data_IF_167927542258
#
_entry.id   IF_167927542258
#
_cell.length_a   1.000
_cell.length_b   1.000
_cell.length_c   1.000
_cell.angle_alpha   90.00
_cell.angle_beta   90.00
_cell.angle_gamma   90.00
#
_symmetry.space_group_name_H-M   'P 1'
#
loop_
_entity.id
_entity.type
_entity.pdbx_description
1 polymer ?
#
# COMPACT_ATOMS: atom_id res chain seq x y z
N UNK A 1 4.94 33.08 50.80
CA UNK A 1 4.24 33.39 52.33
C UNK A 1 5.23 33.63 52.92
N UNK A 2 6.41 33.75 53.92
CA UNK A 2 7.19 34.54 54.80
C UNK A 2 7.13 35.83 54.32
N UNK A 3 7.18 36.47 53.36
CA UNK A 3 7.50 37.94 52.56
C UNK A 3 5.54 38.86 53.29
N UNK A 4 4.63 37.96 53.08
CA UNK A 4 3.19 38.42 53.10
C UNK A 4 3.35 38.43 55.03
N UNK A 5 3.78 37.44 55.35
CA UNK A 5 3.95 37.21 56.94
C UNK A 5 4.20 38.44 57.73
N UNK A 6 5.31 38.48 56.90
CA UNK A 6 5.76 39.89 57.71
C UNK A 6 5.94 40.93 57.09
N UNK A 7 5.23 41.72 56.01
CA UNK A 7 4.64 42.87 55.63
C UNK A 7 3.13 42.90 56.72
N UNK A 8 2.08 41.81 57.17
CA UNK A 8 1.35 41.51 57.85
C UNK A 8 1.77 42.00 59.26
N UNK A 9 2.61 41.29 59.91
CA UNK A 9 3.16 41.38 60.63
C UNK A 9 3.52 42.98 61.29
N UNK A 10 4.37 43.31 60.26
CA UNK A 10 4.34 45.01 60.00
C UNK A 10 3.55 46.07 60.23
N UNK A 11 2.91 45.66 59.40
CA UNK A 11 1.43 46.64 59.44
C UNK A 11 0.20 46.27 60.55
N UNK A 12 0.71 45.14 61.55
CA UNK A 12 -0.53 45.05 62.85
C UNK A 12 -0.31 45.46 64.00
N UNK A 13 1.40 45.39 63.91
CA UNK A 13 1.89 46.32 64.98
C UNK A 13 1.90 47.43 65.40
N UNK A 14 1.87 48.54 64.58
CA UNK A 14 1.95 49.92 64.92
C UNK A 14 0.18 50.10 65.07
N UNK A 15 -0.81 49.25 64.83
CA UNK A 15 -2.29 48.86 65.30
C UNK A 15 -2.15 48.96 66.54
N UNK A 16 -1.58 47.83 67.07
CA UNK A 16 -2.15 47.35 68.43
C UNK A 16 -1.24 48.25 69.16
N UNK A 17 -0.06 49.15 69.00
CA UNK A 17 0.81 50.03 70.03
C UNK A 17 -0.18 51.47 69.59
N UNK A 18 -1.03 51.66 69.00
CA UNK A 18 -1.58 52.81 68.94
C UNK A 18 -3.37 52.91 69.78
N UNK A 19 -3.61 51.62 69.79
CA UNK A 19 -4.88 50.78 70.37
C UNK A 19 -4.78 50.44 71.99
N UNK A 20 -3.68 50.34 72.46
CA UNK A 20 -2.79 50.36 73.97
C UNK A 20 -2.42 51.81 74.72
N UNK A 21 -1.73 52.49 73.97
CA UNK A 21 -1.79 53.45 74.85
C UNK A 21 -3.17 55.01 74.71
N UNK A 22 -3.33 54.32 75.89
CA UNK A 22 -4.24 55.38 76.48
C UNK A 22 -4.06 56.79 76.70
N UNK A 23 -4.89 58.13 76.35
CA UNK A 23 -4.40 59.03 75.99
C UNK A 23 -3.73 60.20 77.30
N UNK A 24 -3.07 60.65 76.48
CA UNK A 24 -2.80 61.99 77.51
C UNK A 24 -1.63 62.72 76.71
N UNK A 25 -2.17 63.88 75.69
CA UNK A 25 -1.99 65.13 75.11
C UNK A 25 -2.71 65.67 74.66
N UNK A 26 -3.33 67.03 75.58
CA UNK A 26 -3.73 68.32 74.76
C UNK A 26 -2.73 68.73 73.77
N UNK A 27 -3.26 69.19 73.02
CA UNK A 27 -2.82 70.18 71.95
C UNK A 27 -2.20 69.40 70.59
N UNK A 28 -3.27 69.84 69.35
CA UNK A 28 -2.73 69.73 68.08
C UNK A 28 -1.98 70.25 67.86
N UNK A 29 -0.64 69.94 68.00
CA UNK A 29 0.74 69.93 68.05
C UNK A 29 0.73 69.41 66.75
N UNK A 30 2.14 70.46 65.75
CA UNK A 30 2.96 69.97 64.75
C UNK A 30 3.82 68.45 65.15
N UNK A 31 4.01 68.03 66.53
CA UNK A 31 4.67 67.08 66.20
C UNK A 31 3.77 65.95 66.38
N UNK A 32 2.75 65.74 66.56
CA UNK A 32 1.74 64.24 66.80
C UNK A 32 1.36 64.13 65.11
N UNK A 33 1.85 65.61 64.61
CA UNK A 33 1.45 65.28 62.75
C UNK A 33 2.73 64.70 62.36
N UNK A 34 3.71 65.68 63.00
CA UNK A 34 5.24 65.29 62.27
C UNK A 34 5.47 63.11 62.98
N UNK A 35 5.04 62.80 63.94
CA UNK A 35 5.13 61.51 64.51
C UNK A 35 4.52 60.66 63.20
N UNK A 36 3.14 60.76 63.09
CA UNK A 36 2.46 60.39 62.23
C UNK A 36 3.00 60.15 60.96
N UNK A 37 3.53 61.17 60.24
CA UNK A 37 4.23 61.17 58.31
C UNK A 37 5.12 60.20 58.87
N UNK A 38 6.28 60.34 60.27
CA UNK A 38 6.59 59.45 60.22
C UNK A 38 6.84 58.05 60.19
N UNK A 39 6.20 57.49 61.02
CA UNK A 39 5.77 56.28 60.89
C UNK A 39 5.08 55.74 59.53
N UNK A 40 4.12 56.47 58.77
CA UNK A 40 3.64 56.48 57.56
C UNK A 40 5.46 55.98 56.65
N UNK A 41 6.15 56.81 56.69
CA UNK A 41 6.89 57.02 56.01
C UNK A 41 8.23 55.78 55.91
N UNK A 42 8.19 55.33 56.98
CA UNK A 42 9.08 54.17 57.98
C UNK A 42 7.91 52.88 56.65
N UNK A 43 6.58 52.92 57.34
CA UNK A 43 5.56 51.97 56.48
C UNK A 43 6.04 51.73 54.98
N UNK A 44 5.96 53.05 54.09
CA UNK A 44 6.09 53.46 52.27
C UNK A 44 7.65 52.48 52.45
N UNK A 45 8.66 52.59 53.15
CA UNK A 45 9.77 52.16 53.23
C UNK A 45 9.98 51.05 53.18
N UNK A 46 9.30 50.42 53.94
CA UNK A 46 9.36 49.07 54.27
C UNK A 46 8.53 48.40 53.28
N UNK A 47 7.65 48.71 52.90
CA UNK A 47 6.48 48.47 51.94
C UNK A 47 7.28 48.49 50.40
N UNK A 48 7.87 49.09 50.00
CA UNK A 48 8.57 49.22 48.91
C UNK A 48 9.62 48.28 48.85
N UNK A 49 10.80 48.36 50.08
CA UNK A 49 11.91 47.18 49.91
C UNK A 49 11.29 46.20 50.33
N UNK A 50 10.18 45.35 50.34
CA UNK A 50 10.26 43.97 50.69
C UNK A 50 8.96 43.65 49.76
N UNK A 51 7.76 44.55 49.33
CA UNK A 51 7.45 44.43 47.85
C UNK A 51 7.52 44.33 46.51
N UNK A 52 8.34 45.65 46.89
CA UNK A 52 9.18 45.78 45.01
C UNK A 52 9.65 44.80 44.30
N UNK A 53 10.88 43.97 45.46
CA UNK A 53 11.25 43.10 44.57
C UNK A 53 10.29 41.62 43.82
N UNK A 54 9.64 40.80 45.23
CA UNK A 54 8.54 39.94 44.69
C UNK A 54 7.68 40.60 43.64
N UNK A 55 6.63 41.60 43.69
CA UNK A 55 6.23 42.63 42.43
C UNK A 55 6.45 42.45 41.50
N UNK A 56 7.82 43.04 40.85
CA UNK A 56 8.76 42.86 39.73
C UNK A 56 8.87 41.69 39.08
N UNK A 57 9.29 40.47 40.42
CA UNK A 57 10.09 39.30 39.84
C UNK A 57 8.54 38.79 39.29
N UNK A 58 7.33 38.66 39.93
CA UNK A 58 5.88 38.32 39.18
C UNK A 58 5.56 38.77 37.55
N UNK A 59 6.01 40.39 37.71
CA UNK A 59 5.60 40.78 36.56
C UNK A 59 6.46 40.60 35.54
N UNK A 60 8.02 40.07 35.77
CA UNK A 60 8.69 39.50 34.97
C UNK A 60 8.66 38.43 34.47
N UNK A 61 8.08 37.84 35.40
CA UNK A 61 7.95 36.70 34.97
C UNK A 61 6.73 36.13 34.42
N UNK A 62 5.10 36.50 35.05
CA UNK A 62 4.63 36.90 33.58
C UNK A 62 4.55 37.16 32.41
N UNK A 63 5.23 37.91 31.86
CA UNK A 63 5.60 38.99 30.72
C UNK A 63 6.51 37.61 29.94
N UNK A 64 7.37 37.21 30.53
CA UNK A 64 8.16 35.87 29.97
C UNK A 64 7.06 34.61 29.90
N UNK A 65 6.73 34.15 30.84
CA UNK A 65 5.62 33.39 30.03
C UNK A 65 4.63 33.58 29.15
N UNK A 66 4.40 34.73 28.82
CA UNK A 66 3.74 35.00 27.57
C UNK A 66 4.37 35.12 26.14
N UNK A 67 5.76 35.73 26.65
CA UNK A 67 6.57 35.80 25.86
C UNK A 67 6.93 34.17 24.78
N UNK A 68 7.04 33.15 25.56
CA UNK A 68 7.33 32.24 25.69
C UNK A 68 6.34 31.26 24.57
N UNK A 69 4.71 31.56 25.23
CA UNK A 69 3.91 30.97 24.81
C UNK A 69 3.63 31.04 23.58
N UNK A 70 3.96 32.56 22.64
CA UNK A 70 3.74 33.34 21.90
C UNK A 70 4.65 33.10 20.93
N UNK A 71 6.27 32.72 21.48
CA UNK A 71 7.42 31.79 20.80
C UNK A 71 6.80 30.51 20.05
N UNK A 72 6.41 29.64 21.57
CA UNK A 72 6.17 28.20 21.30
C UNK A 72 4.95 27.84 20.59
N UNK A 73 4.04 29.13 20.22
CA UNK A 73 2.61 28.51 19.39
C UNK A 73 3.51 29.13 17.67
N UNK A 74 4.54 29.81 17.94
CA UNK A 74 4.40 30.49 16.29
C UNK A 74 5.60 29.47 16.00
N UNK A 75 6.40 29.08 16.86
CA UNK A 75 7.40 27.74 16.13
C UNK A 75 6.53 26.42 16.34
N UNK A 76 5.72 26.04 16.82
CA UNK A 76 4.58 25.06 16.20
C UNK A 76 3.62 25.33 14.89
N UNK A 77 3.34 26.90 14.84
CA UNK A 77 2.51 26.53 13.42
C UNK A 77 3.66 26.82 12.31
N UNK A 78 5.30 27.08 12.36
CA UNK A 78 6.17 26.90 11.45
C UNK A 78 6.42 25.74 11.27
N UNK A 79 6.57 25.12 12.07
CA UNK A 79 6.75 23.63 11.91
C UNK A 79 5.45 22.58 11.30
N UNK A 80 4.44 23.11 11.60
CA UNK A 80 3.24 22.42 11.27
C UNK A 80 2.93 23.12 9.57
N UNK A 81 3.34 24.22 9.02
CA UNK A 81 3.42 24.78 7.81
C UNK A 81 4.29 24.05 7.24
N UNK A 82 5.24 23.70 7.59
CA UNK A 82 6.81 23.03 6.98
C UNK A 82 6.22 21.46 6.77
N UNK A 83 5.80 20.63 7.80
CA UNK A 83 5.34 19.24 7.34
C UNK A 83 3.73 19.57 6.69
N UNK A 84 2.74 19.84 6.97
CA UNK A 84 1.85 19.87 5.65
C UNK A 84 2.82 20.42 4.36
N UNK A 85 3.81 21.44 4.05
CA UNK A 85 3.82 21.57 2.55
C UNK A 85 5.17 19.78 2.32
N UNK A 86 5.52 19.30 3.55
CA UNK A 86 6.90 18.19 3.15
C UNK A 86 5.73 17.24 2.23
N UNK A 87 4.38 16.96 3.41
CA UNK A 87 3.25 15.84 3.25
C UNK A 87 2.50 16.03 1.44
N UNK A 88 2.30 17.54 1.24
CA UNK A 88 1.49 17.98 -0.06
C UNK A 88 2.60 17.85 -1.00
N UNK A 89 4.21 17.67 -0.44
CA UNK A 89 4.98 17.48 -2.09
C UNK A 89 5.09 15.96 -2.21
N UNK A 90 4.73 15.13 -0.75
CA UNK A 90 5.14 13.55 -1.24
C UNK A 90 3.79 13.15 -1.83
N UNK A 91 2.68 14.04 -1.60
CA UNK A 91 1.45 13.25 -2.41
C UNK A 91 1.28 13.63 -3.77
N UNK A 92 1.88 14.77 -4.11
CA UNK A 92 2.02 14.80 -5.48
C UNK A 92 3.03 13.69 -5.70
N UNK A 93 4.17 13.49 -5.66
CA UNK A 93 5.30 12.57 -5.71
C UNK A 93 4.07 11.32 -6.20
N UNK A 94 3.47 10.93 -5.00
CA UNK A 94 2.77 9.46 -5.33
C UNK A 94 1.73 9.78 -6.23
N UNK A 95 1.23 10.72 -6.68
CA UNK A 95 -0.01 10.65 -7.63
C UNK A 95 0.73 10.22 -8.73
N UNK A 96 2.14 11.06 -8.81
CA UNK A 96 3.00 10.84 -10.26
C UNK A 96 3.27 9.46 -10.62
N UNK A 97 3.80 9.00 -9.63
CA UNK A 97 4.07 7.28 -9.47
C UNK A 97 2.91 6.67 -9.57
N UNK A 98 1.98 6.91 -8.87
CA UNK A 98 0.31 6.14 -9.38
C UNK A 98 0.21 6.29 -11.10
N UNK A 99 0.24 7.31 -11.70
CA UNK A 99 0.10 7.72 -13.17
C UNK A 99 1.31 6.85 -13.78
N UNK A 100 2.06 6.95 -13.53
CA UNK A 100 3.21 5.98 -14.14
C UNK A 100 3.55 4.59 -13.86
N UNK A 101 2.77 4.20 -13.11
CA UNK A 101 2.55 2.54 -12.43
C UNK A 101 1.31 1.64 -13.69
N UNK A 102 0.29 3.69 -13.59
CA UNK A 102 -1.00 3.04 -14.61
C UNK A 102 -0.56 2.65 -16.13
N UNK A 103 0.19 3.79 -16.67
CA UNK A 103 0.41 4.25 -17.94
C UNK A 103 1.75 2.52 -18.28
N UNK A 104 2.87 2.30 -17.20
CA UNK A 104 3.32 1.01 -18.00
C UNK A 104 1.95 -0.23 -17.67
N UNK A 105 1.58 -0.32 -16.76
CA UNK A 105 0.53 -1.74 -16.30
C UNK A 105 -0.20 -1.60 -17.60
N UNK A 106 -0.82 -0.11 -18.01
CA UNK A 106 -1.92 -0.78 -19.29
C UNK A 106 -0.56 -0.89 -20.93
N UNK A 107 0.38 -0.07 -20.43
CA UNK A 107 1.06 -0.71 -22.17
C UNK A 107 1.92 -2.09 -21.79
N UNK A 108 2.39 -2.53 -20.67
CA UNK A 108 2.14 -4.06 -20.45
C UNK A 108 1.25 -4.96 -20.76
N UNK A 109 0.11 -4.25 -20.32
CA UNK A 109 -1.28 -4.99 -20.53
C UNK A 109 -1.43 -5.27 -22.31
N UNK A 110 -1.68 -4.01 -22.82
CA UNK A 110 -1.28 -4.28 -24.05
C UNK A 110 -0.73 -4.90 -25.31
N UNK A 111 0.71 -5.15 -24.80
CA UNK A 111 1.93 -5.60 -25.41
C UNK A 111 1.95 -7.04 -25.27
N UNK A 112 1.17 -7.51 -23.88
CA UNK A 112 0.73 -9.23 -23.53
C UNK A 112 -0.27 -9.43 -24.02
N UNK A 113 -1.36 -8.60 -24.50
CA UNK A 113 -2.46 -8.73 -25.27
C UNK A 113 -2.01 -9.20 -26.26
N UNK A 114 -1.76 -8.40 -27.60
CA UNK A 114 -0.95 -8.51 -28.42
C UNK A 114 -0.29 -9.98 -28.77
N UNK A 115 0.57 -10.20 -27.89
CA UNK A 115 1.83 -11.23 -28.02
C UNK A 115 0.82 -12.62 -27.38
N UNK A 116 0.11 -12.81 -26.79
CA UNK A 116 -1.03 -13.78 -26.74
C UNK A 116 -2.04 -14.15 -27.62
N UNK A 117 -2.67 -13.12 -28.32
CA UNK A 117 -3.37 -13.13 -29.49
C UNK A 117 -2.38 -13.92 -30.75
N UNK A 118 -0.80 -13.11 -31.02
CA UNK A 118 -0.18 -13.58 -32.22
C UNK A 118 0.07 -14.59 -31.66
N UNK A 119 0.64 -15.46 -30.65
CA UNK A 119 0.76 -16.76 -30.32
C UNK A 119 -0.62 -17.79 -30.16
N UNK A 120 -1.39 -17.11 -29.96
CA UNK A 120 -2.84 -18.19 -30.41
C UNK A 120 -2.97 -18.18 -31.88
N UNK A 121 -3.03 -17.36 -32.80
CA UNK A 121 -3.08 -17.53 -33.95
C UNK A 121 -2.23 -18.44 -34.51
N UNK A 122 -0.48 -18.00 -34.18
CA UNK A 122 0.11 -19.05 -34.53
C UNK A 122 -0.33 -20.75 -33.98
N UNK A 123 -0.72 -20.82 -33.24
CA UNK A 123 -1.04 -22.09 -32.92
C UNK A 123 -2.25 -22.84 -33.21
N UNK A 124 -3.41 -21.69 -33.45
CA UNK A 124 -4.43 -22.11 -34.66
C UNK A 124 -3.28 -22.84 -35.79
N UNK A 125 -2.72 -21.99 -36.65
CA UNK A 125 -2.43 -22.64 -37.73
C UNK A 125 -1.68 -23.53 -37.38
N UNK A 126 -0.54 -23.97 -36.91
CA UNK A 126 -0.20 -25.05 -36.33
C UNK A 126 -1.50 -26.36 -35.76
N UNK A 127 -2.03 -26.39 -35.38
CA UNK A 127 -3.11 -27.30 -35.33
C UNK A 127 -4.07 -27.62 -36.19
N UNK A 128 -4.04 -26.83 -37.09
CA UNK A 128 -5.02 -26.97 -38.51
C UNK A 128 -3.75 -27.80 -39.38
N UNK A 129 -2.63 -27.32 -39.52
CA UNK A 129 -1.71 -28.11 -40.22
C UNK A 129 -1.35 -29.81 -39.83
N UNK A 130 -1.37 -29.86 -38.26
CA UNK A 130 -1.05 -30.76 -37.98
C UNK A 130 -2.36 -31.92 -37.97
N UNK A 131 -3.65 -31.53 -38.14
CA UNK A 131 -4.89 -32.20 -38.24
C UNK A 131 -4.89 -32.45 -39.72
N UNK A 132 -4.69 -31.53 -40.73
CA UNK A 132 -4.80 -31.94 -41.79
C UNK A 132 -3.76 -33.17 -41.94
N UNK A 133 -2.63 -32.89 -41.94
CA UNK A 133 -1.38 -34.06 -41.79
C UNK A 133 -2.15 -35.51 -41.14
N UNK A 134 -2.51 -35.51 -40.04
CA UNK A 134 -3.27 -36.53 -39.55
C UNK A 134 -4.34 -36.96 -40.30
N UNK A 135 -5.01 -35.97 -40.95
CA UNK A 135 -6.27 -36.76 -42.14
C UNK A 135 -5.64 -37.71 -43.07
N UNK A 136 -4.73 -36.83 -43.74
CA UNK A 136 -4.02 -37.16 -45.12
C UNK A 136 -3.34 -38.27 -44.49
N UNK A 137 -2.82 -38.91 -43.71
CA UNK A 137 -1.78 -40.37 -42.50
C UNK A 137 -3.34 -40.89 -42.69
N UNK A 138 -4.16 -41.36 -42.30
CA UNK A 138 -5.20 -41.61 -41.83
C UNK A 138 -6.23 -42.19 -42.78
N UNK A 139 -6.26 -41.35 -44.12
CA UNK A 139 -6.61 -41.88 -45.44
C UNK A 139 -6.09 -42.22 -45.84
N UNK A 140 -5.05 -42.55 -46.02
CA UNK A 140 -3.99 -43.09 -46.39
C UNK A 140 -4.23 -44.87 -45.88
N UNK A 141 -3.86 -44.97 -44.65
CA UNK A 141 -4.05 -46.27 -43.58
C UNK A 141 -5.70 -46.77 -44.00
N UNK A 142 -6.80 -45.54 -44.24
CA UNK A 142 -8.18 -46.39 -44.67
C UNK A 142 -8.61 -46.76 -45.91
N UNK A 143 -7.58 -46.24 -47.13
CA UNK A 143 -7.64 -46.99 -47.82
C UNK A 143 -6.72 -47.93 -48.24
N UNK A 144 -5.63 -48.39 -47.79
CA UNK A 144 -4.45 -49.67 -47.50
C UNK A 144 -5.28 -50.49 -46.91
N UNK A 145 -6.22 -50.29 -45.64
CA UNK A 145 -7.15 -51.59 -44.63
C UNK A 145 -8.12 -51.94 -45.96
N UNK A 146 -8.88 -50.76 -46.87
CA UNK A 146 -9.96 -50.89 -47.81
C UNK A 146 -9.25 -51.79 -48.88
N UNK A 147 -8.42 -51.70 -49.58
CA UNK A 147 -7.91 -52.43 -50.51
C UNK A 147 -7.28 -53.88 -49.92
N UNK A 148 -6.86 -54.26 -48.75
CA UNK A 148 -6.54 -55.08 -48.32
C UNK A 148 -7.99 -56.27 -48.30
N UNK A 149 -8.83 -55.73 -47.61
CA UNK A 149 -10.32 -56.46 -47.31
C UNK A 149 -10.94 -56.94 -48.88
N UNK A 150 -10.80 -55.77 -49.81
CA UNK A 150 -10.76 -56.03 -51.01
C UNK A 150 -10.47 -57.25 -51.55
N UNK A 151 -9.02 -57.27 -51.57
CA UNK A 151 -8.16 -58.47 -51.93
C UNK A 151 -8.63 -59.93 -51.35
N UNK A 152 -9.32 -59.80 -49.44
CA UNK A 152 -9.36 -61.10 -49.40
C UNK A 152 -10.42 -61.10 -50.22
N UNK A 153 -12.16 -60.59 -49.80
CA UNK A 153 -12.88 -61.06 -49.95
C UNK A 153 -13.00 -61.44 -51.55
N UNK A 154 -12.20 -60.89 -52.90
CA UNK A 154 -11.85 -61.12 -53.93
C UNK A 154 -11.57 -62.47 -54.30
N UNK A 155 -10.68 -63.09 -53.34
CA UNK A 155 -9.55 -64.39 -53.29
C UNK A 155 -10.85 -65.44 -52.51
N UNK A 156 -12.11 -64.96 -51.19
CA UNK A 156 -12.34 -65.80 -51.07
C UNK A 156 -14.08 -66.10 -51.86
N UNK A 157 -14.47 -65.31 -52.95
CA UNK A 157 -14.98 -65.24 -53.57
C UNK A 157 -14.53 -66.14 -55.00
N UNK A 158 -13.42 -66.31 -55.42
CA UNK A 158 -12.62 -66.51 -55.96
C UNK A 158 -12.42 -68.57 -56.09
N UNK A 159 -12.25 -68.50 -54.57
CA UNK A 159 -11.81 -69.85 -53.79
C UNK A 159 -13.46 -70.88 -54.18
N UNK A 160 -14.49 -69.88 -53.53
CA UNK A 160 -15.54 -70.43 -53.69
C UNK A 160 -16.30 -71.11 -55.31
N UNK A 161 -16.16 -69.77 -56.12
CA UNK A 161 -16.17 -70.30 -57.54
C UNK A 161 -15.54 -71.71 -58.11
N UNK A 162 -13.77 -72.00 -57.69
CA UNK A 162 -13.35 -72.72 -57.71
C UNK A 162 -14.07 -74.12 -57.79
N UNK A 163 -14.00 -73.80 -56.02
CA UNK A 163 -14.52 -75.21 -55.41
C UNK A 163 -16.10 -75.65 -56.14
N UNK A 164 -16.95 -74.67 -56.84
CA UNK A 164 -18.20 -75.15 -57.03
C UNK A 164 -18.03 -75.37 -58.69
N UNK A 165 -16.71 -75.11 -59.77
CA UNK A 165 -16.61 -75.21 -60.76
C UNK A 165 -15.50 -76.87 -61.19
N UNK A 166 -15.37 -77.23 -59.71
CA UNK A 166 -14.26 -78.26 -59.43
C UNK A 166 -15.15 -79.86 -59.76
N UNK A 167 -15.13 -80.02 -61.11
CA UNK A 167 -15.43 -81.27 -61.64
C UNK A 167 -14.44 -82.61 -61.19
N UNK A 168 -14.68 -83.82 -61.53
CA UNK A 168 -14.16 -84.63 -62.06
C UNK A 168 -13.20 -84.77 -63.13
N UNK A 169 -14.17 -84.43 -64.04
CA UNK A 169 -13.21 -83.91 -65.30
C UNK A 169 -12.07 -82.62 -65.73
N UNK A 170 -12.92 -82.12 -64.76
CA UNK A 170 -11.78 -80.48 -64.56
C UNK A 170 -10.58 -80.74 -64.16
N UNK A 171 -10.44 -81.87 -62.87
CA UNK A 171 -9.86 -82.04 -62.18
C UNK A 171 -8.54 -82.55 -62.97
N UNK A 172 -9.02 -83.91 -63.77
CA UNK A 172 -8.24 -84.69 -64.42
C UNK A 172 -7.56 -84.13 -66.13
N UNK A 173 -8.04 -82.92 -66.08
CA UNK A 173 -7.59 -81.65 -66.99
C UNK A 173 -6.70 -80.80 -66.65
N UNK A 174 -7.06 -80.51 -65.63
CA UNK A 174 -5.60 -80.12 -64.80
C UNK A 174 -4.06 -80.74 -64.45
N UNK A 175 -4.75 -81.88 -63.98
CA UNK A 175 -3.77 -82.63 -63.92
C UNK A 175 -2.45 -83.06 -64.85
N UNK A 176 -3.63 -83.24 -66.25
CA UNK A 176 -2.77 -83.41 -67.54
C UNK A 176 -1.76 -82.41 -68.20
N UNK A 177 -2.48 -81.06 -67.71
CA UNK A 177 -2.13 -79.82 -68.62
C UNK A 177 -0.62 -79.85 -67.08
N UNK A 178 -0.37 -79.79 -66.59
CA UNK A 178 0.25 -79.69 -64.94
C UNK A 178 1.31 -80.65 -65.10
N UNK A 179 1.36 -82.15 -65.73
CA UNK A 179 2.24 -83.27 -66.39
C UNK A 179 2.57 -82.56 -67.59
N UNK A 180 2.17 -82.23 -68.47
CA UNK A 180 2.60 -81.31 -69.81
C UNK A 180 4.07 -80.14 -69.33
N UNK A 181 2.97 -79.24 -68.12
CA UNK A 181 4.11 -78.06 -67.73
C UNK A 181 5.26 -78.77 -67.09
N UNK A 182 5.37 -80.17 -66.47
CA UNK A 182 6.84 -80.19 -66.03
C UNK A 182 7.33 -81.39 -67.01
N UNK A 183 6.74 -81.65 -67.54
CA UNK A 183 7.93 -82.82 -69.30
C UNK A 183 8.45 -81.53 -70.27
N UNK A 184 7.38 -80.41 -70.17
CA UNK A 184 8.25 -78.81 -70.76
C UNK A 184 9.36 -78.39 -69.97
N UNK A 185 9.52 -78.57 -69.27
CA UNK A 185 10.91 -78.26 -67.95
C UNK A 185 11.43 -79.07 -67.59
N UNK A 186 12.40 -80.34 -68.67
CA UNK A 186 13.69 -81.12 -68.66
C UNK A 186 14.02 -80.66 -69.81
#
# INVERSE_FOLDING_TARGET
MKSILLVAAVVLVPVVAFAAGGGDHEGMGIKDWAWRILNFAILVVLLVKFVGKPLREYLASRKELIEKSIREAQEAKELAKKALAEVEERLKLKDKEIADILASAKSSGEAERDRLTAEGERMAVRIAEQAKTNIDFELKRAKEIIQEEAVQAALQLAEEKIRQQLTKDEQDKLLRESIKLIEGRN
#
